data_IF_904740834763
#
_entry.id   IF_904740834763
#
_cell.length_a   1.000
_cell.length_b   1.000
_cell.length_c   1.000
_cell.angle_alpha   90.00
_cell.angle_beta   90.00
_cell.angle_gamma   90.00
#
_symmetry.space_group_name_H-M   'P 1'
#
loop_
_entity.id
_entity.type
_entity.pdbx_description
1 polymer ?
#
# COMPACT_ATOMS: atom_id res chain seq x y z
N UNK A 1 -23.64 12.51 61.44
CA UNK A 1 -24.40 11.71 61.23
C UNK A 1 -24.36 11.92 59.77
N UNK A 2 -24.37 11.19 59.01
CA UNK A 2 -24.87 10.57 58.04
C UNK A 2 -23.92 11.35 56.16
N UNK A 3 -22.51 11.26 56.10
CA UNK A 3 -22.51 11.03 54.50
C UNK A 3 -23.24 10.59 53.63
N UNK A 4 -23.22 10.89 52.61
CA UNK A 4 -23.47 10.29 51.28
C UNK A 4 -22.45 10.74 50.20
N UNK A 5 -21.43 10.07 49.89
CA UNK A 5 -20.46 10.31 48.16
C UNK A 5 -20.78 9.79 47.40
N UNK A 6 -21.62 10.35 46.42
CA UNK A 6 -21.94 9.86 45.10
C UNK A 6 -20.41 9.63 44.27
N UNK A 7 -19.85 8.18 44.27
CA UNK A 7 -18.91 8.25 43.46
C UNK A 7 -19.56 8.06 41.76
N UNK A 8 -19.45 9.45 40.87
CA UNK A 8 -19.28 8.95 39.42
C UNK A 8 -18.03 8.09 39.09
N UNK A 9 -18.56 6.88 38.55
CA UNK A 9 -17.95 5.65 37.92
C UNK A 9 -17.34 5.95 36.95
N UNK A 10 -16.21 6.23 36.49
CA UNK A 10 -15.45 5.93 35.44
C UNK A 10 -15.73 4.69 34.74
N UNK A 11 -16.48 4.56 33.80
CA UNK A 11 -16.52 3.46 33.12
C UNK A 11 -15.26 3.86 32.04
N UNK A 12 -14.82 3.17 32.14
CA UNK A 12 -13.20 2.76 30.97
C UNK A 12 -13.25 2.15 29.66
N UNK A 13 -13.38 2.89 29.13
CA UNK A 13 -13.58 2.53 27.45
C UNK A 13 -13.06 1.72 26.88
N UNK A 14 -13.68 0.49 27.08
CA UNK A 14 -13.36 -1.27 26.24
C UNK A 14 -12.96 -0.75 25.48
N UNK A 15 -11.51 -1.24 25.03
CA UNK A 15 -11.18 -1.07 23.34
C UNK A 15 -12.29 -1.88 22.44
N UNK A 16 -12.55 -0.48 21.88
CA UNK A 16 -13.07 -1.07 20.30
C UNK A 16 -12.67 -1.78 19.49
N UNK A 17 -11.15 -1.44 19.29
CA UNK A 17 -10.71 -2.64 18.13
C UNK A 17 -11.10 -3.95 18.11
N UNK A 18 -11.49 -4.87 18.83
CA UNK A 18 -11.80 -6.40 18.87
C UNK A 18 -13.26 -6.23 17.78
N UNK A 19 -13.94 -5.12 17.42
CA UNK A 19 -14.70 -5.34 16.41
C UNK A 19 -14.91 -5.50 15.17
N UNK A 20 -13.73 -4.43 14.91
CA UNK A 20 -12.93 -4.78 13.37
C UNK A 20 -12.37 -5.81 13.12
N UNK A 21 -11.34 -6.70 13.40
CA UNK A 21 -10.86 -8.06 12.96
C UNK A 21 -12.03 -9.11 13.94
N UNK A 22 -12.62 -9.21 13.91
CA UNK A 22 -13.83 -9.99 13.84
C UNK A 22 -13.72 -10.99 12.24
N UNK A 23 -12.59 -11.36 11.84
CA UNK A 23 -12.23 -12.67 10.92
C UNK A 23 -12.50 -13.90 12.52
N UNK A 24 -13.61 -14.48 13.00
CA UNK A 24 -13.41 -15.56 13.63
C UNK A 24 -12.94 -16.54 12.66
N UNK A 25 -11.57 -17.67 12.70
CA UNK A 25 -10.79 -18.32 12.70
C UNK A 25 -11.88 -19.26 12.07
N UNK A 26 -12.02 -19.96 10.40
CA UNK A 26 -12.93 -20.75 10.20
C UNK A 26 -13.32 -21.85 11.35
N UNK A 27 -13.91 -22.46 11.47
CA UNK A 27 -14.31 -23.70 13.00
C UNK A 27 -13.15 -24.46 12.18
N UNK A 28 -12.85 -25.22 11.19
CA UNK A 28 -12.21 -25.78 10.63
C UNK A 28 -10.81 -25.66 11.05
N UNK A 29 -10.05 -24.07 11.13
CA UNK A 29 -8.37 -24.13 11.17
C UNK A 29 -8.05 -24.42 12.36
N UNK A 30 -8.80 -24.48 13.67
CA UNK A 30 -8.72 -25.39 14.69
C UNK A 30 -9.02 -26.87 14.70
N UNK A 31 -9.84 -27.35 13.73
CA UNK A 31 -9.42 -28.85 13.79
C UNK A 31 -8.33 -29.69 12.64
N UNK A 32 -8.13 -28.66 11.81
CA UNK A 32 -6.42 -28.90 11.76
C UNK A 32 -5.05 -29.06 12.24
N UNK A 33 -5.37 -28.40 13.52
CA UNK A 33 -4.29 -28.24 14.13
C UNK A 33 -3.94 -29.36 14.93
N UNK A 34 -5.05 -29.99 15.31
CA UNK A 34 -5.39 -31.61 16.28
C UNK A 34 -4.62 -32.78 15.18
N UNK A 35 -4.04 -32.67 14.51
CA UNK A 35 -3.72 -34.14 13.75
C UNK A 35 -2.28 -34.14 13.76
N UNK A 36 -1.98 -34.19 14.86
CA UNK A 36 -0.62 -34.16 15.00
C UNK A 36 -0.58 -35.01 16.27
N UNK A 37 -0.21 -36.36 16.29
CA UNK A 37 0.28 -37.16 16.99
C UNK A 37 -0.12 -38.77 16.26
N UNK A 38 0.49 -39.12 15.67
CA UNK A 38 1.44 -40.68 15.54
C UNK A 38 1.79 -40.84 13.95
N UNK A 39 2.75 -41.28 13.22
CA UNK A 39 3.67 -41.83 12.57
C UNK A 39 4.84 -41.41 12.55
N UNK A 40 5.74 -41.88 13.40
CA UNK A 40 6.87 -41.48 13.17
C UNK A 40 7.17 -42.48 11.41
N UNK A 41 7.43 -42.14 10.37
CA UNK A 41 7.77 -42.94 9.11
C UNK A 41 8.82 -41.54 8.41
N UNK A 42 10.22 -42.32 8.11
CA UNK A 42 11.37 -41.57 7.68
C UNK A 42 10.92 -40.33 6.49
N UNK A 43 11.94 -39.41 7.46
CA UNK A 43 11.82 -38.01 7.11
C UNK A 43 12.30 -37.47 6.10
N UNK A 44 13.09 -37.95 5.42
CA UNK A 44 14.77 -37.25 4.44
C UNK A 44 13.78 -36.57 3.52
N UNK A 45 12.21 -35.65 3.48
CA UNK A 45 12.11 -35.20 1.70
C UNK A 45 11.33 -33.96 2.35
N UNK A 46 10.58 -33.35 3.60
CA UNK A 46 10.12 -32.88 3.85
C UNK A 46 10.11 -31.12 4.01
N UNK A 47 9.72 -30.59 3.27
CA UNK A 47 10.31 -29.32 3.33
C UNK A 47 9.73 -27.99 4.20
N UNK A 48 10.03 -27.39 5.02
CA UNK A 48 9.54 -26.72 6.02
C UNK A 48 9.46 -25.38 5.78
N UNK A 49 8.04 -24.78 5.47
CA UNK A 49 7.25 -23.55 5.08
C UNK A 49 7.19 -22.92 6.25
N UNK A 50 7.88 -21.84 6.16
CA UNK A 50 7.55 -20.52 7.57
C UNK A 50 6.14 -19.73 6.40
N UNK A 51 5.49 -19.51 6.99
CA UNK A 51 4.27 -18.62 6.79
C UNK A 51 4.12 -16.89 8.00
N UNK A 52 4.46 -16.06 7.27
CA UNK A 52 4.28 -15.01 8.16
C UNK A 52 3.07 -14.40 8.74
N UNK A 53 1.73 -14.90 7.83
CA UNK A 53 0.46 -14.65 7.74
C UNK A 53 -0.75 -15.77 7.65
N UNK A 54 -1.66 -15.45 8.11
CA UNK A 54 -2.64 -16.18 7.59
C UNK A 54 -3.02 -15.44 6.22
N UNK A 55 -2.94 -16.56 4.74
CA UNK A 55 -2.69 -16.56 3.82
C UNK A 55 -4.60 -16.91 3.29
N UNK A 56 -5.25 -17.40 4.12
CA UNK A 56 -6.47 -17.52 2.88
C UNK A 56 -6.62 -19.32 2.71
N UNK A 57 -8.09 -19.60 2.78
CA UNK A 57 -7.86 -21.20 2.61
C UNK A 57 -7.41 -21.25 1.31
N UNK A 58 -7.27 -21.04 0.26
CA UNK A 58 -7.42 -21.08 -1.12
C UNK A 58 -5.39 -21.24 -1.32
N UNK A 59 -5.12 -20.51 -0.93
CA UNK A 59 -3.42 -20.44 -0.68
C UNK A 59 -3.14 -21.13 0.68
N UNK A 60 -3.88 -21.92 0.92
CA UNK A 60 -3.39 -23.19 1.97
C UNK A 60 -3.29 -24.28 1.16
N UNK A 61 -4.53 -24.60 0.70
CA UNK A 61 -5.04 -25.40 -0.27
C UNK A 61 -3.83 -26.02 -1.45
N UNK A 62 -3.18 -24.88 -1.67
CA UNK A 62 -2.46 -25.06 -2.85
C UNK A 62 -0.87 -25.83 -2.23
N UNK A 63 -0.66 -25.00 -0.98
CA UNK A 63 0.56 -25.40 -0.86
C UNK A 63 0.20 -27.07 -0.08
N UNK A 64 -0.70 -27.08 0.71
CA UNK A 64 -0.72 -28.63 1.16
C UNK A 64 -1.45 -30.00 0.18
N UNK A 65 -1.55 -29.67 -0.95
CA UNK A 65 -1.91 -30.34 -2.14
C UNK A 65 -0.85 -31.56 -2.21
N UNK A 66 -1.16 -32.62 -1.55
CA UNK A 66 -0.15 -34.02 -1.94
C UNK A 66 0.39 -33.78 -3.05
N UNK A 67 1.49 -34.09 -3.51
CA UNK A 67 2.46 -34.24 -4.13
C UNK A 67 3.09 -35.61 -3.70
N UNK A 68 3.47 -36.06 -4.59
CA UNK A 68 4.37 -37.25 -4.75
C UNK A 68 5.43 -37.39 -4.49
N UNK A 69 6.14 -36.38 -4.89
CA UNK A 69 7.47 -35.71 -5.08
C UNK A 69 7.70 -34.98 -3.92
N UNK A 70 6.56 -33.85 -3.33
CA UNK A 70 7.07 -32.80 -2.30
C UNK A 70 5.79 -32.88 -1.04
N UNK A 71 6.66 -33.00 -0.23
CA UNK A 71 5.68 -33.28 1.35
C UNK A 71 6.00 -31.54 2.32
N UNK A 72 5.26 -30.96 2.22
CA UNK A 72 5.00 -29.61 3.03
C UNK A 72 4.96 -29.93 4.30
N UNK A 73 6.01 -28.97 5.00
CA UNK A 73 5.33 -28.53 6.44
C UNK A 73 5.23 -27.21 7.14
N UNK A 74 3.36 -26.75 7.36
CA UNK A 74 3.34 -25.59 7.32
C UNK A 74 3.60 -24.52 8.40
N UNK A 75 4.25 -23.57 9.21
CA UNK A 75 4.54 -23.31 10.34
C UNK A 75 4.11 -21.55 10.12
N UNK A 76 2.86 -21.61 10.55
CA UNK A 76 1.94 -20.19 10.20
C UNK A 76 2.05 -19.62 11.37
N UNK A 77 2.27 -18.23 11.46
CA UNK A 77 1.82 -17.23 12.86
C UNK A 77 0.37 -16.81 13.14
N UNK A 78 0.23 -17.22 13.94
CA UNK A 78 -1.87 -17.70 14.22
C UNK A 78 -2.27 -15.93 14.71
N UNK A 79 -1.64 -15.15 15.07
CA UNK A 79 -2.25 -13.58 15.08
C UNK A 79 -2.32 -13.20 14.16
N UNK A 80 -3.45 -11.96 14.54
CA UNK A 80 -3.89 -10.91 12.84
C UNK A 80 -2.97 -9.95 12.96
N UNK A 81 -2.00 -9.68 13.85
CA UNK A 81 -0.88 -8.55 13.88
C UNK A 81 0.44 -9.27 13.28
N UNK A 82 0.92 -8.44 12.43
CA UNK A 82 2.62 -8.46 11.82
C UNK A 82 3.40 -9.51 12.75
N UNK A 83 3.96 -10.84 12.05
CA UNK A 83 4.83 -11.49 12.74
C UNK A 83 5.86 -10.75 13.61
N UNK A 84 5.91 -11.07 15.11
CA UNK A 84 7.00 -10.75 15.99
C UNK A 84 8.39 -11.14 15.30
N UNK A 85 9.21 -10.45 15.12
CA UNK A 85 10.58 -10.41 14.37
C UNK A 85 11.81 -11.67 15.55
N UNK A 86 11.30 -11.94 16.74
CA UNK A 86 11.46 -12.75 17.69
C UNK A 86 11.31 -14.20 17.20
N UNK A 87 9.96 -14.10 16.94
CA UNK A 87 9.25 -15.44 16.24
C UNK A 87 9.64 -15.83 14.93
N UNK A 88 9.82 -14.78 13.93
CA UNK A 88 10.21 -15.36 12.77
C UNK A 88 12.07 -15.73 12.89
N UNK A 89 12.70 -15.14 13.65
CA UNK A 89 13.93 -15.53 14.12
C UNK A 89 14.60 -16.99 14.57
N UNK A 90 12.99 -17.36 15.45
CA UNK A 90 13.04 -18.58 16.16
C UNK A 90 12.79 -19.82 15.17
N UNK A 91 11.56 -19.52 14.10
CA UNK A 91 10.84 -20.36 13.22
C UNK A 91 11.05 -20.50 11.98
N UNK A 92 11.77 -19.54 11.26
CA UNK A 92 12.90 -19.26 9.99
C UNK A 92 13.96 -20.52 10.08
N UNK A 93 14.69 -21.02 11.46
CA UNK A 93 15.45 -21.82 11.12
C UNK A 93 15.20 -23.35 10.76
N UNK A 94 15.82 -23.57 9.76
CA UNK A 94 15.85 -25.06 8.80
C UNK A 94 14.71 -24.95 8.10
N UNK A 95 13.81 -23.67 7.84
CA UNK A 95 12.88 -23.60 6.53
C UNK A 95 13.86 -23.60 5.16
N UNK A 96 12.82 -24.10 4.24
CA UNK A 96 13.24 -24.25 2.77
C UNK A 96 12.25 -22.94 2.32
N UNK A 97 11.37 -22.84 2.47
CA UNK A 97 10.52 -22.17 1.98
C UNK A 97 10.30 -20.83 3.10
N UNK A 98 10.28 -19.61 2.41
CA UNK A 98 9.49 -18.49 3.35
C UNK A 98 8.43 -17.45 2.60
N UNK A 99 7.07 -17.15 3.26
CA UNK A 99 6.16 -16.96 2.90
C UNK A 99 5.82 -15.45 3.89
N UNK A 100 5.94 -14.27 3.43
CA UNK A 100 5.79 -13.10 3.74
C UNK A 100 4.91 -11.89 3.23
N UNK A 101 4.77 -11.20 4.45
CA UNK A 101 4.16 -9.93 3.59
C UNK A 101 4.65 -8.98 3.22
N UNK A 102 3.91 -7.43 3.50
CA UNK A 102 5.11 -6.40 3.77
C UNK A 102 5.75 -5.61 4.23
N UNK A 103 4.79 -6.24 5.99
CA UNK A 103 5.49 -5.97 6.94
C UNK A 103 6.93 -6.58 7.78
N UNK A 104 6.72 -7.73 7.21
CA UNK A 104 7.87 -8.65 7.43
C UNK A 104 9.17 -8.20 6.49
N UNK A 105 10.44 -7.89 7.38
CA UNK A 105 11.67 -7.13 6.74
C UNK A 105 12.30 -8.61 6.68
N UNK A 106 12.56 -8.79 5.55
CA UNK A 106 13.59 -9.89 5.26
C UNK A 106 15.10 -9.34 4.99
N UNK A 107 15.98 -9.52 5.83
CA UNK A 107 17.38 -8.88 5.77
C UNK A 107 18.32 -10.23 6.20
N UNK A 108 19.62 -9.48 5.93
CA UNK A 108 20.71 -10.68 6.61
C UNK A 108 20.37 -11.63 8.07
N UNK A 109 20.19 -10.92 8.97
CA UNK A 109 19.86 -11.58 10.19
C UNK A 109 18.82 -12.46 10.16
N UNK A 110 17.45 -12.47 9.19
CA UNK A 110 16.75 -13.47 9.32
C UNK A 110 17.23 -14.47 7.89
N UNK A 111 17.89 -14.08 7.25
CA UNK A 111 18.31 -14.96 5.95
C UNK A 111 19.53 -16.07 6.92
N UNK A 112 20.14 -15.27 7.48
CA UNK A 112 21.28 -16.18 8.52
C UNK A 112 20.37 -17.13 9.37
N UNK A 113 19.60 -16.73 9.98
CA UNK A 113 18.75 -17.30 11.27
C UNK A 113 18.05 -18.48 10.03
N UNK A 114 17.85 -18.39 9.12
CA UNK A 114 16.79 -19.33 8.27
C UNK A 114 18.18 -20.61 8.12
N UNK A 115 19.16 -20.07 8.05
CA UNK A 115 20.54 -21.12 7.07
C UNK A 115 20.19 -21.42 5.38
N UNK A 116 21.50 -22.50 5.22
CA UNK A 116 21.18 -22.95 3.62
C UNK A 116 20.33 -23.84 3.27
N UNK A 117 19.12 -24.02 4.14
CA UNK A 117 18.15 -24.57 3.33
C UNK A 117 17.19 -24.05 2.63
N UNK A 118 17.55 -22.55 2.45
CA UNK A 118 16.31 -21.89 2.25
C UNK A 118 16.46 -21.20 0.76
N UNK A 119 15.55 -21.86 0.20
CA UNK A 119 15.55 -21.95 -1.57
C UNK A 119 14.61 -20.71 -2.05
N UNK A 120 13.39 -20.47 -0.97
CA UNK A 120 12.50 -19.53 -1.89
C UNK A 120 11.82 -18.62 -0.78
N UNK A 121 11.99 -17.16 -0.92
CA UNK A 121 11.44 -16.41 -0.77
C UNK A 121 9.88 -15.82 -1.29
N UNK A 122 8.84 -15.78 -1.26
CA UNK A 122 8.08 -15.43 -1.74
C UNK A 122 7.00 -14.42 -0.89
N UNK A 123 6.59 -13.52 -1.24
CA UNK A 123 6.06 -12.31 -0.65
C UNK A 123 4.48 -11.98 -1.45
N UNK A 124 3.79 -11.69 -0.63
CA UNK A 124 2.02 -11.16 -1.10
C UNK A 124 2.16 -9.90 -1.12
N UNK A 125 2.95 -9.36 -2.02
CA UNK A 125 2.40 -7.67 -2.02
C UNK A 125 3.59 -7.49 -3.48
N UNK A 126 3.30 -6.09 -3.90
CA UNK A 126 3.55 -6.18 -5.12
C UNK A 126 5.15 -5.31 -4.49
N UNK A 127 5.49 -4.32 -4.17
CA UNK A 127 6.47 -3.78 -3.51
C UNK A 127 7.14 -4.70 -2.88
N UNK A 128 8.26 -4.89 -3.02
CA UNK A 128 9.28 -5.74 -2.10
C UNK A 128 10.49 -5.35 -1.19
N UNK A 129 10.28 -3.95 -1.06
CA UNK A 129 11.37 -2.87 -0.32
C UNK A 129 11.48 -3.09 0.88
N UNK A 130 11.17 -4.27 1.60
CA UNK A 130 11.41 -4.70 3.52
C UNK A 130 11.79 -6.35 2.87
N UNK A 131 12.50 -6.22 1.50
CA UNK A 131 13.18 -7.61 1.31
C UNK A 131 14.66 -7.14 0.66
N UNK A 132 15.79 -7.16 1.22
CA UNK A 132 17.33 -7.08 0.92
C UNK A 132 17.70 -8.46 -0.30
N UNK A 133 17.47 -7.55 -1.60
CA UNK A 133 17.94 -8.24 -2.58
C UNK A 133 19.14 -8.59 -2.65
N UNK A 134 20.13 -7.77 -2.69
CA UNK A 134 21.34 -8.22 -2.75
C UNK A 134 21.76 -9.70 -1.65
N UNK A 135 21.07 -9.87 -0.64
CA UNK A 135 21.33 -10.70 0.43
C UNK A 135 20.82 -12.25 -0.32
N UNK A 136 19.42 -11.54 -1.01
CA UNK A 136 18.82 -12.89 -1.38
C UNK A 136 19.39 -13.74 -2.46
N UNK A 137 20.05 -12.83 -3.36
CA UNK A 137 20.72 -12.64 -4.79
C UNK A 137 22.24 -13.90 -4.28
N UNK A 138 22.45 -12.99 -3.53
CA UNK A 138 24.37 -14.00 -3.18
C UNK A 138 24.27 -15.10 -2.26
N UNK A 139 22.79 -15.73 -1.73
CA UNK A 139 22.38 -16.89 -1.05
C UNK A 139 21.91 -17.79 -2.22
N UNK A 140 21.85 -17.72 -3.77
CA UNK A 140 20.76 -18.21 -4.87
C UNK A 140 19.89 -18.46 -4.55
N UNK A 141 18.81 -17.42 -3.31
CA UNK A 141 17.34 -18.13 -3.13
C UNK A 141 16.54 -16.65 -4.27
N UNK A 142 15.29 -17.67 -4.64
CA UNK A 142 14.82 -17.52 -6.05
C UNK A 142 13.53 -16.61 -5.13
N UNK A 143 13.33 -15.11 -5.44
CA UNK A 143 12.25 -14.03 -4.91
C UNK A 143 10.81 -14.48 -5.95
N UNK A 144 9.30 -14.97 -5.53
CA UNK A 144 8.46 -14.61 -5.83
C UNK A 144 7.20 -13.41 -5.18
N UNK A 145 6.84 -12.40 -6.35
CA UNK A 145 6.04 -11.46 -5.40
C UNK A 145 4.52 -11.99 -6.61
N UNK A 146 4.02 -10.45 -6.35
CA UNK A 146 2.53 -10.48 -6.34
C UNK A 146 2.40 -9.19 -7.84
N UNK A 147 3.11 -8.71 -8.76
CA UNK A 147 2.84 -8.11 -9.59
C UNK A 147 1.17 -8.79 -10.53
N UNK A 148 1.08 -7.66 -11.43
CA UNK A 148 -0.80 -8.02 -12.09
C UNK A 148 -1.49 -8.73 -11.76
N UNK A 149 -1.77 -9.08 -10.49
CA UNK A 149 -2.66 -9.43 -9.80
C UNK A 149 -3.52 -8.38 -8.89
N UNK A 150 -2.84 -7.37 -8.74
CA UNK A 150 -2.78 -5.62 -8.67
C UNK A 150 -2.98 -4.52 -9.75
N UNK A 151 -2.37 -5.28 -10.92
CA UNK A 151 -1.92 -4.54 -12.32
C UNK A 151 -2.53 -5.50 -13.26
N UNK A 152 -2.52 -4.13 -14.97
CA UNK A 152 -2.65 -5.19 -15.66
C UNK A 152 -2.06 -6.09 -16.52
N UNK A 153 -2.13 -7.81 -16.51
CA UNK A 153 -1.47 -8.99 -17.25
C UNK A 153 -1.91 -8.49 -18.37
N UNK A 154 -0.88 -8.81 -19.79
CA UNK A 154 -0.51 -8.75 -20.89
C UNK A 154 -1.46 -9.68 -22.14
N UNK A 155 -1.92 -9.46 -22.55
CA UNK A 155 -2.93 -10.19 -23.70
C UNK A 155 -4.25 -11.29 -23.37
N UNK A 156 -5.06 -9.91 -23.36
CA UNK A 156 -6.73 -10.17 -23.52
C UNK A 156 -7.47 -10.05 -21.56
N UNK A 157 -8.31 -8.83 -21.41
CA UNK A 157 -9.39 -8.73 -21.03
C UNK A 157 -9.33 -8.98 -19.32
N UNK A 158 -8.48 -8.18 -18.79
CA UNK A 158 -9.38 -8.38 -17.82
C UNK A 158 -8.65 -6.46 -17.06
N UNK A 159 -9.48 -5.90 -17.40
CA UNK A 159 -9.63 -4.03 -16.89
C UNK A 159 -9.31 -4.38 -15.09
N UNK A 160 -9.97 -5.45 -14.89
CA UNK A 160 -10.41 -5.00 -13.15
C UNK A 160 -9.73 -5.52 -11.99
N UNK A 161 -8.57 -5.53 -12.32
CA UNK A 161 -7.93 -5.40 -10.63
C UNK A 161 -6.89 -4.61 -10.38
N UNK A 162 -6.81 -3.23 -11.20
CA UNK A 162 -6.08 -2.17 -10.30
C UNK A 162 -6.57 -1.36 -9.63
N UNK A 163 -6.97 -1.73 -8.15
CA UNK A 163 -8.11 -1.24 -7.10
C UNK A 163 -6.98 -0.05 -6.42
N UNK A 164 -5.78 0.23 -6.80
CA UNK A 164 -5.04 1.26 -5.91
C UNK A 164 -5.29 2.29 -6.55
N UNK A 165 -5.53 2.47 -8.11
CA UNK A 165 -5.93 3.65 -8.85
C UNK A 165 -7.48 3.87 -8.37
N UNK A 166 -8.34 2.84 -8.35
CA UNK A 166 -9.89 3.13 -7.41
C UNK A 166 -9.36 4.03 -5.98
N UNK A 167 -8.54 3.64 -5.61
CA UNK A 167 -8.15 4.10 -3.67
C UNK A 167 -7.69 5.27 -3.96
N UNK A 168 -6.78 5.75 -5.27
CA UNK A 168 -6.11 6.88 -5.78
C UNK A 168 -7.32 7.68 -5.46
N UNK A 169 -8.08 7.16 -6.80
CA UNK A 169 -9.82 8.79 -7.45
C UNK A 169 -10.58 8.99 -5.71
N UNK A 170 -10.48 7.66 -4.84
CA UNK A 170 -11.74 8.02 -4.00
C UNK A 170 -10.71 8.60 -3.00
N UNK A 171 -9.33 8.81 -2.25
CA UNK A 171 -8.23 9.78 -2.05
C UNK A 171 -8.52 11.07 -2.22
N UNK A 172 -8.38 11.19 -4.09
CA UNK A 172 -8.19 12.33 -4.46
C UNK A 172 -10.10 12.92 -3.90
N UNK A 173 -10.67 12.61 -4.57
CA UNK A 173 -12.19 12.57 -4.12
C UNK A 173 -12.54 12.79 -2.32
N UNK A 174 -11.70 12.32 -1.59
CA UNK A 174 -12.23 12.11 0.23
C UNK A 174 -11.47 13.91 0.66
N UNK A 175 -10.11 14.08 0.06
CA UNK A 175 -9.83 14.77 0.43
C UNK A 175 -9.73 16.60 -0.56
N UNK A 176 -10.25 16.48 -1.57
CA UNK A 176 -10.82 17.70 -2.21
C UNK A 176 -12.22 17.71 -1.95
N UNK A 177 -13.06 16.96 -1.08
CA UNK A 177 -14.40 17.63 -0.79
C UNK A 177 -14.65 17.72 0.80
N UNK A 178 -13.48 17.50 1.48
CA UNK A 178 -13.23 17.65 3.00
C UNK A 178 -13.87 16.64 3.71
N UNK A 179 -13.72 15.22 2.59
CA UNK A 179 -14.92 14.25 3.57
C UNK A 179 -14.58 13.86 4.95
N UNK A 180 -12.96 13.59 5.22
CA UNK A 180 -13.12 13.64 6.59
C UNK A 180 -13.82 14.39 7.81
N UNK A 181 -13.52 16.03 7.18
CA UNK A 181 -14.34 16.65 8.19
C UNK A 181 -15.55 16.80 8.18
N UNK A 182 -16.44 16.16 7.14
CA UNK A 182 -18.01 16.00 7.05
C UNK A 182 -18.12 14.29 7.69
N UNK A 183 -17.33 13.53 7.66
CA UNK A 183 -17.48 12.29 8.43
C UNK A 183 -17.58 12.47 9.96
N UNK A 184 -16.36 13.36 10.52
CA UNK A 184 -16.40 13.58 12.55
C UNK A 184 -17.25 14.41 12.41
N UNK A 185 -17.86 15.33 11.64
CA UNK A 185 -18.62 16.54 12.60
C UNK A 185 -20.42 15.65 12.43
N UNK A 186 -20.44 14.65 11.38
CA UNK A 186 -21.56 13.53 11.52
C UNK A 186 -21.46 12.45 13.00
N UNK A 187 -20.52 11.99 12.72
CA UNK A 187 -20.28 10.99 14.20
C UNK A 187 -20.14 11.74 15.30
N UNK A 188 -19.84 13.24 14.93
CA UNK A 188 -19.86 13.45 16.64
C UNK A 188 -21.16 14.18 17.45
N UNK A 189 -22.59 14.48 15.84
CA UNK A 189 -23.70 14.71 16.34
C UNK A 189 -23.73 16.33 16.21
N UNK A 190 -22.69 16.62 15.10
CA UNK A 190 -22.23 18.18 15.39
C UNK A 190 -23.27 18.86 14.26
N UNK A 191 -23.75 17.70 13.36
CA UNK A 191 -24.63 18.41 11.88
C UNK A 191 -25.69 19.20 12.12
N UNK A 192 -26.28 19.53 12.97
CA UNK A 192 -27.27 20.70 13.34
C UNK A 192 -26.24 22.11 13.96
N UNK A 193 -25.23 22.18 14.11
CA UNK A 193 -24.47 23.19 14.05
C UNK A 193 -23.86 23.54 12.89
N UNK A 194 -23.62 22.82 11.72
CA UNK A 194 -23.47 23.14 10.46
C UNK A 194 -24.32 22.71 9.07
N UNK A 195 -25.52 23.17 9.40
CA UNK A 195 -26.51 22.91 8.44
C UNK A 195 -25.89 23.35 6.84
N UNK A 196 -26.26 23.16 5.73
CA UNK A 196 -25.92 23.46 4.44
C UNK A 196 -25.94 24.89 4.48
N UNK A 197 -24.92 25.16 3.61
CA UNK A 197 -24.70 26.41 3.60
C UNK A 197 -23.55 26.92 2.40
N UNK A 198 -24.00 28.25 1.34
CA UNK A 198 -23.35 27.99 -0.38
C UNK A 198 -21.43 27.46 -0.29
N UNK A 199 -21.48 27.93 0.47
CA UNK A 199 -19.63 27.73 0.64
C UNK A 199 -18.93 26.64 1.74
N UNK A 200 -19.99 26.48 2.35
CA UNK A 200 -19.12 25.65 3.55
C UNK A 200 -18.86 23.74 3.44
N UNK A 201 -17.46 24.01 3.82
CA UNK A 201 -16.90 22.61 2.89
C UNK A 201 -16.25 22.26 1.34
N UNK A 202 -16.65 23.70 0.78
CA UNK A 202 -16.29 23.44 -0.46
C UNK A 202 -14.52 23.43 -0.54
N UNK A 203 -14.65 23.04 -1.74
CA UNK A 203 -12.97 22.52 -1.49
C UNK A 203 -12.96 22.30 -3.74
N UNK A 204 -11.41 22.12 -3.88
CA UNK A 204 -11.19 22.33 -5.41
C UNK A 204 -12.33 20.95 -6.32
N UNK A 205 -12.80 20.76 -7.09
CA UNK A 205 -13.01 19.69 -8.00
C UNK A 205 -12.28 19.52 -8.52
N UNK A 206 -12.38 17.53 -8.78
CA UNK A 206 -11.86 17.18 -9.25
C UNK A 206 -12.02 17.26 -11.18
N UNK A 207 -12.98 16.97 -11.07
CA UNK A 207 -14.01 16.96 -12.49
C UNK A 207 -13.70 17.92 -13.82
N UNK A 208 -13.25 18.14 -14.86
CA UNK A 208 -12.91 18.77 -15.95
C UNK A 208 -13.86 18.79 -16.66
N UNK A 209 -15.47 18.19 -16.50
CA UNK A 209 -16.31 18.27 -17.26
C UNK A 209 -16.76 19.65 -17.83
N UNK A 210 -17.92 19.84 -19.05
CA UNK A 210 -18.09 21.10 -19.33
C UNK A 210 -19.18 21.60 -18.18
N UNK A 211 -19.34 22.54 -17.75
CA UNK A 211 -20.46 23.39 -16.91
C UNK A 211 -21.52 23.70 -17.72
N UNK A 212 -22.81 23.64 -17.76
CA UNK A 212 -23.41 24.79 -18.49
C UNK A 212 -23.30 25.94 -18.89
N UNK A 213 -22.79 26.61 -18.23
CA UNK A 213 -21.88 28.06 -18.56
C UNK A 213 -20.69 28.19 -19.43
N UNK A 214 -20.84 27.10 -19.90
CA UNK A 214 -19.61 27.04 -21.33
C UNK A 214 -18.15 26.99 -21.01
N UNK A 215 -17.72 27.30 -19.37
CA UNK A 215 -16.24 27.01 -19.33
C UNK A 215 -16.11 25.84 -18.99
N UNK A 216 -14.94 24.88 -19.59
CA UNK A 216 -14.45 23.61 -19.38
C UNK A 216 -13.25 24.20 -18.05
N UNK A 217 -13.41 23.81 -16.77
CA UNK A 217 -12.14 24.00 -16.15
C UNK A 217 -11.27 23.02 -16.31
N UNK A 218 -9.67 23.49 -17.09
CA UNK A 218 -8.86 22.97 -17.00
C UNK A 218 -8.11 22.48 -15.88
N UNK A 219 -7.25 20.65 -15.70
CA UNK A 219 -7.19 20.22 -14.76
C UNK A 219 -5.69 19.91 -15.25
N UNK A 220 -5.16 19.88 -14.16
CA UNK A 220 -3.70 18.83 -14.73
C UNK A 220 -3.05 17.58 -13.32
N UNK A 221 -3.46 17.05 -14.03
CA UNK A 221 -2.98 15.46 -12.78
C UNK A 221 -1.49 15.31 -13.34
N UNK A 222 -1.07 14.99 -12.02
CA UNK A 222 0.67 14.77 -11.49
C UNK A 222 0.95 13.61 -11.29
N UNK A 223 2.00 12.82 -11.92
CA UNK A 223 1.87 11.82 -11.73
C UNK A 223 3.55 11.14 -11.44
N UNK A 224 4.08 11.51 -9.78
CA UNK A 224 5.17 10.70 -9.75
C UNK A 224 5.33 9.27 -9.85
N UNK A 225 6.13 9.05 -10.86
CA UNK A 225 5.86 7.27 -10.96
C UNK A 225 4.76 6.97 -12.34
N UNK A 226 5.23 6.90 -12.92
CA UNK A 226 4.29 6.54 -14.45
C UNK A 226 4.14 5.05 -15.00
N UNK A 227 3.65 4.21 -13.70
CA UNK A 227 3.97 2.69 -13.83
C UNK A 227 2.23 2.27 -14.09
N UNK A 228 2.26 1.16 -14.06
CA UNK A 228 0.57 0.48 -14.62
C UNK A 228 -0.53 1.47 -13.65
N UNK A 229 -0.45 1.42 -12.25
CA UNK A 229 -1.17 2.08 -11.32
C UNK A 229 -0.99 3.88 -12.06
N UNK A 230 -0.40 3.93 -12.51
CA UNK A 230 -0.76 5.48 -12.68
C UNK A 230 -1.50 5.81 -14.23
N UNK A 231 -0.71 4.73 -15.11
CA UNK A 231 -2.59 4.18 -16.07
C UNK A 231 -3.49 4.15 -16.32
N UNK A 232 -3.64 3.56 -15.17
CA UNK A 232 -4.94 2.95 -14.68
C UNK A 232 -5.41 3.76 -13.86
N UNK A 233 -5.02 5.08 -13.28
CA UNK A 233 -5.39 5.93 -12.72
C UNK A 233 -6.18 6.78 -13.88
N UNK A 234 -5.05 7.18 -14.91
CA UNK A 234 -5.54 7.92 -16.20
C UNK A 234 -6.62 7.71 -16.88
N UNK A 235 -6.62 6.64 -17.13
CA UNK A 235 -8.10 5.83 -17.55
C UNK A 235 -9.38 6.34 -17.15
N UNK A 236 -9.32 6.24 -15.30
CA UNK A 236 -10.50 6.61 -14.91
C UNK A 236 -10.53 8.21 -14.40
N UNK A 237 -9.82 8.84 -14.66
CA UNK A 237 -9.45 10.42 -14.50
C UNK A 237 -10.40 10.77 -15.79
N UNK A 238 -9.58 10.20 -16.88
CA UNK A 238 -10.50 10.59 -18.48
C UNK A 238 -11.86 10.60 -18.11
N UNK A 239 -12.15 9.88 -17.13
CA UNK A 239 -13.87 9.60 -17.29
C UNK A 239 -14.69 10.75 -16.32
N UNK A 240 -13.74 11.21 -15.63
CA UNK A 240 -14.07 12.56 -14.94
C UNK A 240 -13.87 14.00 -15.92
N UNK A 241 -12.83 13.79 -17.26
CA UNK A 241 -13.13 14.91 -18.10
C UNK A 241 -11.88 15.40 -18.25
N UNK A 242 -10.78 14.83 -17.37
CA UNK A 242 -8.98 15.21 -17.45
C UNK A 242 -8.56 14.73 -18.61
N UNK A 243 -7.70 16.26 -18.92
CA UNK A 243 -7.38 15.77 -20.65
C UNK A 243 -5.60 15.89 -20.10
N UNK A 244 -5.06 16.75 -19.34
CA UNK A 244 -3.82 17.18 -18.94
C UNK A 244 -3.14 15.83 -17.60
N UNK A 245 -2.31 15.72 -18.49
CA UNK A 245 -1.45 14.31 -17.81
C UNK A 245 0.06 14.54 -17.88
N UNK A 246 0.47 15.19 -16.29
CA UNK A 246 2.02 15.24 -16.58
C UNK A 246 2.92 14.13 -15.43
N UNK A 247 3.70 13.88 -15.88
CA UNK A 247 4.51 12.81 -15.09
C UNK A 247 5.89 12.80 -14.55
N UNK A 248 6.49 12.82 -13.89
CA UNK A 248 8.33 12.48 -13.31
C UNK A 248 8.70 11.10 -13.42
N UNK A 249 9.92 10.54 -13.59
CA UNK A 249 10.27 9.29 -13.39
C UNK A 249 11.97 9.24 -13.39
N UNK A 250 12.33 8.39 -12.75
CA UNK A 250 13.93 8.20 -13.07
C UNK A 250 14.33 8.41 -14.69
N UNK A 251 13.99 8.21 -15.52
CA UNK A 251 14.13 8.55 -16.90
C UNK A 251 13.71 9.90 -17.18
N UNK A 252 13.62 10.68 -17.06
CA UNK A 252 12.51 12.08 -16.80
C UNK A 252 13.54 12.96 -17.08
N UNK A 253 13.59 13.80 -17.80
CA UNK A 253 14.63 15.22 -18.13
C UNK A 253 15.62 15.77 -16.72
N UNK A 254 16.31 15.44 -16.36
CA UNK A 254 16.62 16.18 -15.05
C UNK A 254 17.10 17.66 -15.38
N UNK A 255 16.46 18.39 -15.51
CA UNK A 255 16.17 19.66 -15.55
C UNK A 255 16.20 20.52 -14.33
N UNK A 256 17.44 20.73 -13.53
CA UNK A 256 18.08 21.97 -12.79
C UNK A 256 17.38 23.19 -13.47
N UNK A 257 17.12 23.21 -14.45
CA UNK A 257 17.56 24.26 -15.62
C UNK A 257 16.02 25.11 -16.10
N UNK A 258 15.29 24.21 -16.34
CA UNK A 258 13.97 24.39 -16.52
C UNK A 258 13.34 25.67 -15.86
N UNK A 259 12.76 27.21 -16.27
CA UNK A 259 12.15 27.50 -15.96
C UNK A 259 10.42 27.60 -15.26
N UNK A 260 10.39 28.29 -13.75
CA UNK A 260 8.62 27.59 -13.45
C UNK A 260 8.03 27.72 -13.95
N UNK A 261 8.04 28.61 -15.10
CA UNK A 261 7.27 29.84 -16.14
C UNK A 261 6.78 28.76 -17.66
N UNK A 262 7.59 27.89 -17.39
CA UNK A 262 7.29 27.02 -19.06
C UNK A 262 6.42 26.60 -19.12
N UNK A 263 5.71 27.22 -20.29
CA UNK A 263 4.04 26.92 -20.76
C UNK A 263 4.32 25.41 -21.31
N UNK A 264 3.23 24.58 -20.42
CA UNK A 264 2.73 23.37 -20.86
C UNK A 264 1.79 23.53 -21.85
N UNK A 265 2.51 22.70 -22.87
CA UNK A 265 1.91 22.98 -24.58
C UNK A 265 0.86 21.34 -24.27
N UNK A 266 -0.38 21.06 -24.40
CA UNK A 266 -1.05 19.80 -24.42
C UNK A 266 -1.82 20.05 -25.40
N UNK A 267 -1.28 20.57 -26.39
CA UNK A 267 -2.18 20.15 -28.15
C UNK A 267 -1.76 19.31 -28.54
N UNK A 268 -0.66 18.38 -28.14
CA UNK A 268 -0.14 17.06 -29.12
C UNK A 268 0.23 15.75 -28.50
N UNK A 269 -0.18 16.03 -26.65
CA UNK A 269 0.13 14.80 -25.96
C UNK A 269 -0.68 14.84 -24.90
N UNK A 270 -1.82 14.37 -24.69
CA UNK A 270 -2.11 14.24 -23.27
C UNK A 270 -1.57 13.50 -22.32
N UNK A 271 -0.45 13.08 -22.55
CA UNK A 271 0.57 12.58 -20.99
C UNK A 271 2.12 13.11 -21.67
N UNK A 272 2.72 13.86 -20.46
CA UNK A 272 3.88 14.87 -20.37
C UNK A 272 4.50 14.15 -19.66
N UNK A 273 6.07 14.19 -19.64
CA UNK A 273 7.04 13.68 -19.01
C UNK A 273 7.62 14.92 -18.90
N UNK A 274 7.82 15.52 -17.32
CA UNK A 274 8.59 16.22 -16.64
C UNK A 274 9.34 16.75 -15.87
N UNK A 275 9.88 17.45 -15.34
CA UNK A 275 10.96 17.24 -14.11
C UNK A 275 9.88 17.32 -12.85
N UNK A 276 10.92 17.49 -11.62
CA UNK A 276 10.06 17.55 -10.22
C UNK A 276 9.53 18.61 -9.83
N UNK A 277 10.47 19.64 -10.34
CA UNK A 277 10.10 20.86 -9.52
C UNK A 277 8.96 21.77 -11.03
N UNK A 278 8.59 21.31 -12.24
CA UNK A 278 7.35 21.68 -12.93
C UNK A 278 6.14 20.39 -12.43
N UNK A 279 6.26 19.20 -12.48
CA UNK A 279 5.44 18.37 -11.50
C UNK A 279 4.76 19.06 -10.06
N UNK A 280 5.37 19.78 -8.99
CA UNK A 280 5.16 20.37 -7.98
C UNK A 280 3.94 21.70 -9.11
N UNK A 281 4.94 22.58 -9.25
CA UNK A 281 4.27 23.79 -9.90
C UNK A 281 2.47 23.76 -10.45
N UNK A 282 2.71 22.66 -11.39
CA UNK A 282 1.45 22.23 -12.68
C UNK A 282 0.17 21.64 -12.08
N UNK A 283 0.87 20.59 -11.07
CA UNK A 283 -0.36 19.54 -10.45
C UNK A 283 -1.42 20.44 -9.55
N UNK A 284 -2.45 19.98 -10.32
CA UNK A 284 -3.65 20.29 -9.46
C UNK A 284 -4.12 18.96 -8.56
N UNK A 285 -3.97 17.98 -9.07
CA UNK A 285 -3.87 16.91 -8.01
C UNK A 285 -2.41 16.08 -8.28
N UNK A 286 -2.10 15.90 -7.57
CA UNK A 286 -0.83 15.09 -7.96
C UNK A 286 -0.87 13.51 -7.10
N UNK A 287 -0.90 12.54 -8.07
CA UNK A 287 -0.17 11.10 -7.72
C UNK A 287 1.05 10.70 -7.08
N UNK A 288 1.43 9.97 -5.81
CA UNK A 288 2.62 9.41 -5.74
C UNK A 288 2.23 8.30 -5.67
N UNK A 289 3.18 7.35 -7.09
CA UNK A 289 2.82 6.29 -7.26
C UNK A 289 4.44 5.26 -7.68
N UNK A 290 5.50 6.28 -7.55
CA UNK A 290 7.14 5.71 -7.30
C UNK A 290 7.10 4.95 -6.31
N UNK A 291 8.19 4.18 -6.70
CA UNK A 291 8.63 2.95 -5.53
C UNK A 291 9.24 3.71 -4.57
N UNK A 292 9.37 2.97 -3.14
CA UNK A 292 10.76 3.78 -2.29
C UNK A 292 11.51 2.93 -2.77
N UNK A 293 12.86 3.89 -2.60
CA UNK A 293 14.18 3.53 -2.30
C UNK A 293 14.78 4.74 -2.25
N UNK A 294 16.18 5.08 -2.00
CA UNK A 294 17.73 5.86 -1.71
C UNK A 294 17.11 6.88 -1.83
N UNK A 295 16.34 7.38 -3.56
CA UNK A 295 16.75 8.42 -4.31
C UNK A 295 15.34 8.84 -4.29
N UNK A 296 14.36 8.16 -3.64
CA UNK A 296 12.73 8.43 -3.46
C UNK A 296 12.53 8.46 -2.24
N UNK A 297 13.28 8.24 -1.75
CA UNK A 297 13.35 8.79 0.01
C UNK A 297 12.77 10.28 0.02
N UNK A 298 11.67 10.87 0.92
CA UNK A 298 11.24 12.30 0.96
C UNK A 298 11.46 12.78 -0.06
N UNK A 299 11.63 12.25 -1.54
CA UNK A 299 11.22 13.29 -2.25
C UNK A 299 10.59 14.40 -2.21
N UNK A 300 9.22 13.93 -1.93
CA UNK A 300 8.20 15.20 -1.46
C UNK A 300 8.62 16.18 -0.34
N UNK A 301 9.35 16.39 -0.53
CA UNK A 301 10.55 17.41 0.59
C UNK A 301 9.64 18.62 0.79
N UNK A 302 9.77 19.61 1.69
CA UNK A 302 9.57 21.13 1.96
C UNK A 302 9.63 21.73 1.09
N UNK A 303 10.68 21.57 -0.15
CA UNK A 303 10.94 22.36 -1.27
C UNK A 303 9.64 22.21 -2.02
N UNK A 304 9.35 21.00 -2.47
CA UNK A 304 8.65 20.39 -3.07
C UNK A 304 6.89 21.16 -3.00
N UNK A 305 6.28 20.58 -1.80
CA UNK A 305 5.47 21.12 -1.51
C UNK A 305 4.91 22.55 -1.16
N UNK A 306 5.60 23.65 -0.83
CA UNK A 306 5.44 24.86 -1.17
C UNK A 306 5.64 25.47 -2.71
N UNK A 307 6.68 24.69 -3.94
CA UNK A 307 6.34 24.77 -5.22
C UNK A 307 4.42 24.54 -5.83
N UNK A 308 3.67 24.15 -5.09
CA UNK A 308 2.57 22.89 -5.11
C UNK A 308 1.81 24.23 -5.16
N UNK A 309 0.49 24.50 -6.49
CA UNK A 309 -0.59 24.92 -5.96
C UNK A 309 -1.02 25.05 -4.18
N UNK A 310 -1.39 26.34 -4.28
CA UNK A 310 -2.59 26.41 -2.64
C UNK A 310 -3.60 25.52 -3.46
N UNK A 311 -3.96 25.12 -3.92
CA UNK A 311 -5.26 24.83 -4.49
C UNK A 311 -5.25 23.02 -4.58
N UNK A 312 -3.85 22.93 -4.70
CA UNK A 312 -3.40 21.72 -5.24
C UNK A 312 -3.91 20.04 -3.80
N UNK A 313 -4.23 18.80 -4.77
CA UNK A 313 -4.19 18.22 -3.34
C UNK A 313 -3.14 16.55 -3.67
N UNK A 314 -2.67 16.67 -2.87
CA UNK A 314 -1.69 15.49 -3.09
C UNK A 314 -2.14 14.02 -2.47
N UNK A 315 -2.05 12.96 -3.04
CA UNK A 315 -2.73 11.71 -3.18
C UNK A 315 -1.55 10.85 -3.17
N UNK A 316 -0.94 10.00 -1.87
CA UNK A 316 -0.24 8.89 -2.00
C UNK A 316 -0.74 7.18 -1.54
N UNK A 317 -0.41 6.69 -2.45
CA UNK A 317 -1.02 5.44 -2.50
C UNK A 317 0.35 4.71 -3.13
N UNK A 318 1.52 4.93 -2.47
CA UNK A 318 2.30 4.25 -2.45
C UNK A 318 3.17 3.65 -1.41
N UNK A 319 4.35 4.90 -1.02
CA UNK A 319 4.78 4.44 0.10
C UNK A 319 4.79 5.67 1.00
N UNK A 320 4.55 5.64 2.49
CA UNK A 320 5.11 6.94 3.36
C UNK A 320 6.05 7.58 3.46
N UNK A 321 7.47 6.91 3.30
CA UNK A 321 8.56 7.10 3.65
C UNK A 321 9.01 7.99 2.21
N UNK A 322 7.65 8.53 0.93
CA UNK A 322 8.62 8.86 -0.65
C UNK A 322 8.11 10.76 -0.03
N UNK A 323 7.00 11.13 1.38
CA UNK A 323 6.52 12.06 1.54
C UNK A 323 7.48 12.08 2.75
N UNK A 324 8.12 13.43 3.50
CA UNK A 324 8.29 13.68 4.59
C UNK A 324 7.02 14.35 4.97
N UNK A 325 6.61 13.42 6.09
CA UNK A 325 5.49 13.73 7.30
C UNK A 325 5.51 15.39 7.98
N UNK A 326 6.36 15.81 8.17
CA UNK A 326 6.38 17.06 9.14
C UNK A 326 6.45 17.57 8.08
N UNK A 327 7.06 18.12 7.13
CA UNK A 327 6.73 19.11 5.90
C UNK A 327 5.09 18.63 5.51
N UNK A 328 4.77 17.55 5.26
CA UNK A 328 3.28 17.84 4.35
C UNK A 328 2.49 18.17 6.20
N UNK A 329 2.32 17.60 7.08
CA UNK A 329 2.05 18.49 8.21
C UNK A 329 1.66 19.93 8.32
N UNK A 330 2.90 20.43 8.31
CA UNK A 330 3.29 22.19 8.09
C UNK A 330 2.81 22.85 6.78
N UNK A 331 2.58 21.80 5.76
CA UNK A 331 2.31 22.59 4.82
C UNK A 331 0.69 22.76 4.83
N UNK A 332 -0.15 21.70 4.99
CA UNK A 332 -1.54 21.62 5.42
C UNK A 332 -1.82 23.14 6.15
N UNK A 333 -1.61 22.54 7.69
CA UNK A 333 -1.52 23.18 8.43
C UNK A 333 -1.26 25.20 8.14
N UNK A 334 -0.46 25.25 7.06
CA UNK A 334 -0.32 26.81 6.70
C UNK A 334 -0.55 26.81 5.64
N UNK A 335 -1.55 26.26 4.73
CA UNK A 335 -2.34 26.17 3.77
C UNK A 335 -1.58 26.46 2.16
N UNK A 336 -0.64 25.78 2.50
CA UNK A 336 0.23 25.77 1.54
C UNK A 336 0.02 24.61 0.28
N UNK A 337 -0.88 23.54 0.43
CA UNK A 337 -2.04 22.63 0.03
C UNK A 337 -2.99 22.95 0.15
N UNK A 338 -4.31 22.08 -0.41
CA UNK A 338 -4.91 22.25 0.02
C UNK A 338 -5.32 21.20 1.01
N UNK A 339 -5.36 19.56 0.82
CA UNK A 339 -5.53 18.61 1.58
C UNK A 339 -4.81 17.25 0.93
N UNK A 340 -4.50 16.45 1.48
CA UNK A 340 -4.18 15.13 1.49
C UNK A 340 -4.67 13.71 1.59
N UNK A 341 -4.67 13.31 0.61
CA UNK A 341 -5.33 11.49 1.26
C UNK A 341 -4.13 10.78 0.71
N UNK A 342 -3.87 9.76 1.70
CA UNK A 342 -3.39 8.73 1.91
C UNK A 342 -3.51 7.56 2.26
N UNK A 343 -3.04 6.42 1.18
CA UNK A 343 -3.29 4.91 2.36
C UNK A 343 -2.19 4.52 2.49
N UNK A 344 -0.92 5.25 2.85
CA UNK A 344 0.45 5.30 3.45
C UNK A 344 1.34 6.10 3.64
N UNK A 345 1.28 6.15 4.87
CA UNK A 345 2.05 6.84 6.26
C UNK A 345 3.00 6.21 6.63
N UNK A 346 4.18 7.32 6.57
CA UNK A 346 5.97 6.80 7.82
C UNK A 346 5.17 6.20 9.04
N UNK A 347 6.15 5.44 9.47
CA UNK A 347 6.05 4.78 10.59
C UNK A 347 4.82 3.43 10.83
N UNK A 348 4.43 3.57 9.50
CA UNK A 348 3.59 1.68 9.35
C UNK A 348 4.18 0.59 10.47
N UNK A 349 3.40 -0.14 10.43
CA UNK A 349 1.41 0.05 11.40
C UNK A 349 1.41 0.97 12.66
N UNK A 350 2.57 1.34 13.11
CA UNK A 350 2.66 2.22 14.15
C UNK A 350 2.80 3.33 14.45
N UNK A 351 1.61 3.95 13.34
CA UNK A 351 1.00 5.32 13.53
C UNK A 351 0.26 5.96 14.69
N UNK A 352 0.43 6.39 15.58
CA UNK A 352 -0.29 6.94 16.73
C UNK A 352 -0.76 7.95 16.71
N UNK A 353 -2.01 8.36 17.41
CA UNK A 353 -2.87 9.23 17.74
C UNK A 353 -1.85 11.06 17.63
N UNK A 354 -0.40 10.87 17.80
CA UNK A 354 0.31 11.81 17.66
C UNK A 354 0.78 12.11 16.74
N UNK A 355 0.66 11.54 16.13
CA UNK A 355 1.58 11.51 14.21
C UNK A 355 1.19 12.69 13.74
N UNK A 356 1.98 13.91 13.00
CA UNK A 356 1.74 15.19 13.04
C UNK A 356 0.57 15.33 11.79
N UNK A 357 0.34 14.02 10.94
CA UNK A 357 -0.55 14.27 9.55
C UNK A 357 -1.96 13.86 10.57
N UNK A 358 -2.12 13.22 11.73
CA UNK A 358 -3.22 12.58 11.94
C UNK A 358 -4.12 13.90 12.66
N UNK A 359 -3.45 14.62 13.01
CA UNK A 359 -3.66 15.65 13.55
C UNK A 359 -4.63 16.77 12.86
N UNK A 360 -3.55 16.82 11.64
CA UNK A 360 -4.59 17.73 10.40
C UNK A 360 -5.71 17.26 10.05
N UNK A 361 -6.92 18.52 9.88
CA UNK A 361 -8.06 18.23 9.40
C UNK A 361 -8.47 17.59 8.12
N UNK A 362 -7.91 18.83 7.05
CA UNK A 362 -7.70 18.37 5.59
C UNK A 362 -6.46 17.35 5.04
N UNK A 363 -6.14 16.25 6.10
CA UNK A 363 -5.53 14.99 5.70
C UNK A 363 -6.61 13.74 6.40
N UNK A 364 -6.73 12.79 4.81
CA UNK A 364 -7.26 11.94 5.00
C UNK A 364 -6.72 11.20 5.22
N UNK A 365 -6.67 9.76 5.86
CA UNK A 365 -5.97 8.75 6.21
C UNK A 365 -6.48 7.46 5.81
N UNK A 366 -5.90 6.79 5.31
CA UNK A 366 -7.05 4.81 5.59
C UNK A 366 -5.82 4.45 5.91
N UNK A 367 -6.16 3.26 6.11
CA UNK A 367 -4.67 2.31 7.09
C UNK A 367 -4.12 1.05 5.93
N UNK A 368 -3.24 1.47 4.75
CA UNK A 368 -3.00 0.85 3.79
C UNK A 368 -3.81 -0.41 3.13
N UNK A 369 -5.21 0.03 2.64
CA UNK A 369 -5.95 -0.55 2.16
C UNK A 369 -6.30 -0.54 0.63
N UNK A 370 -5.11 -0.03 0.18
CA UNK A 370 -5.16 0.23 -1.71
C UNK A 370 -5.15 -1.02 -2.61
N UNK A 371 -5.27 -2.18 -1.68
CA UNK A 371 -5.15 -3.51 -2.60
C UNK A 371 -6.11 -4.53 -1.93
N UNK A 372 -6.74 -3.79 -0.74
CA UNK A 372 -7.58 -4.64 0.40
C UNK A 372 -9.16 -4.75 -0.54
N UNK A 373 -9.24 -5.71 -1.24
CA UNK A 373 -10.34 -6.65 -1.70
C UNK A 373 -10.63 -8.09 -1.65
N UNK A 374 -11.53 -8.84 -1.30
CA UNK A 374 -11.37 -10.17 -1.44
C UNK A 374 -10.58 -11.20 -2.32
N UNK A 375 -11.60 -10.61 -3.54
CA UNK A 375 -10.85 -11.08 -4.95
C UNK A 375 -9.45 -11.28 -4.86
N UNK A 376 -8.69 -9.79 -4.42
CA UNK A 376 -7.21 -9.49 -5.41
C UNK A 376 -6.42 -9.82 -4.34
N UNK A 377 -7.20 -10.18 -2.94
CA UNK A 377 -6.07 -10.83 -1.61
C UNK A 377 -5.86 -12.36 -1.70
N UNK A 378 -7.08 -12.91 -2.30
CA UNK A 378 -7.15 -14.55 -2.94
C UNK A 378 -6.56 -14.35 -3.96
N UNK A 379 -6.31 -13.67 -5.08
CA UNK A 379 -5.43 -13.65 -5.95
C UNK A 379 -3.77 -13.52 -5.77
N UNK A 380 -3.37 -12.68 -4.72
CA UNK A 380 -2.25 -12.40 -4.39
C UNK A 380 -1.66 -13.47 -3.84
N UNK A 381 -2.30 -14.05 -2.57
CA UNK A 381 -2.38 -15.63 -1.75
C UNK A 381 -2.05 -16.09 -2.54
N UNK A 382 -2.77 -16.82 -3.62
CA UNK A 382 -2.98 -17.79 -4.58
C UNK A 382 -1.18 -17.70 -5.29
N UNK A 383 -1.21 -16.24 -6.12
CA UNK A 383 0.26 -16.24 -6.45
C UNK A 383 1.53 -16.85 -5.53
N UNK A 384 0.94 -15.91 -4.26
CA UNK A 384 2.27 -16.33 -3.55
C UNK A 384 2.66 -17.41 -3.23
N UNK A 385 1.93 -18.27 -2.94
CA UNK A 385 1.96 -19.61 -2.86
C UNK A 385 2.26 -20.57 -3.87
N UNK A 386 1.63 -20.50 -5.33
CA UNK A 386 2.25 -20.91 -6.20
C UNK A 386 4.14 -20.72 -6.55
N UNK A 387 4.00 -19.23 -6.51
CA UNK A 387 5.71 -19.07 -6.49
C UNK A 387 6.36 -19.76 -5.56
N UNK A 388 5.91 -19.64 -4.33
CA UNK A 388 6.87 -20.38 -2.98
C UNK A 388 6.73 -21.87 -3.82
N UNK A 389 5.86 -22.61 -4.44
CA UNK A 389 5.89 -24.45 -4.41
C UNK A 389 6.97 -24.27 -5.59
N UNK A 390 7.04 -23.44 -6.89
CA UNK A 390 8.14 -23.69 -7.83
C UNK A 390 9.15 -23.58 -7.05
N UNK A 391 9.28 -22.40 -6.61
CA UNK A 391 10.64 -22.25 -5.88
C UNK A 391 11.23 -23.24 -5.33
N UNK A 392 10.58 -23.81 -4.56
CA UNK A 392 11.11 -25.28 -3.70
C UNK A 392 11.27 -26.14 -4.48
N UNK A 393 10.52 -26.61 -5.63
CA UNK A 393 10.53 -27.76 -7.18
C UNK A 393 11.88 -26.56 -7.70
N UNK A 394 12.46 -26.11 -7.68
CA UNK A 394 13.40 -25.62 -8.94
C UNK A 394 12.62 -24.86 -9.82
N UNK A 395 11.66 -25.17 -9.91
CA UNK A 395 10.77 -24.84 -11.62
C UNK A 395 10.84 -22.76 -11.58
N UNK A 396 10.96 -22.36 -13.20
CA UNK A 396 10.52 -21.21 -12.89
C UNK A 396 8.96 -20.33 -12.45
N UNK A 397 9.65 -19.53 -11.46
CA UNK A 397 8.78 -18.72 -10.87
C UNK A 397 7.14 -17.90 -11.69
N UNK A 398 5.96 -18.22 -11.76
CA UNK A 398 5.29 -17.75 -12.33
C UNK A 398 5.68 -15.82 -12.48
N UNK A 399 5.50 -14.97 -10.86
CA UNK A 399 6.01 -14.36 -10.61
C UNK A 399 7.30 -13.82 -10.07
N UNK A 400 8.80 -14.13 -10.69
CA UNK A 400 9.77 -14.06 -9.83
C UNK A 400 10.54 -12.70 -10.22
N UNK A 401 11.05 -12.10 -8.93
CA UNK A 401 12.02 -10.66 -9.22
C UNK A 401 13.35 -11.73 -10.08
N UNK A 402 13.71 -10.63 -10.84
CA UNK A 402 14.57 -10.59 -11.78
C UNK A 402 16.06 -9.96 -10.65
N UNK A 403 17.02 -10.87 -9.92
CA UNK A 403 18.44 -10.87 -9.47
C UNK A 403 19.35 -11.11 -10.20
N UNK A 404 19.50 -10.82 -11.39
CA UNK A 404 20.83 -10.99 -12.31
C UNK A 404 21.47 -9.49 -11.38
N UNK A 405 21.00 -8.67 -11.51
CA UNK A 405 21.98 -7.44 -11.29
C UNK A 405 22.87 -7.35 -10.15
N UNK A 406 22.44 -8.31 -9.22
CA UNK A 406 22.95 -8.79 -7.42
C UNK A 406 23.82 -9.90 -7.51
N UNK A 407 23.84 -10.98 -8.75
CA UNK A 407 24.82 -12.18 -8.14
C UNK A 407 26.30 -11.68 -9.15
#
# INVERSE_FOLDING_TARGET
>A
MSTTSSSTNVESTQDNTSAFYSFEPSSKTSSLLGRIENGMRNTSNTHKILISRDIGEEALQILEQERSDLRVHLQIWSEPNPADRSWLLQNVKGATGLLVTLFEKVDEELLEAAGPSLKVVSTMSVGYDHISLPAVAKRGIVLGYTPDVLTEADDRRIDWYNLVADICIMLALMASRNARIGINLVQNGEWPKAPWSPFLFCGPQLSATSVPSGTQPSKVAGFLGFGRIAQATVRRLEAFGLKNFIYSTSNSPNLNTEPESKVLDFSQSSQIPVSLATLAAHSDVLFILAPHNSSTHHIISKDFLKRMKTTAVLVNASRGALVDSDALATALKEGQIFAAGLDVVEGEPFVLQDHPLIREQNCVIIPHIGSATTETRVAMATLAARNLLQGLLGEPLEAGVDLSKYT
#
